data_IF_592750569930
#
_entry.id   IF_592750569930
#
_cell.length_a   1.000
_cell.length_b   1.000
_cell.length_c   1.000
_cell.angle_alpha   90.00
_cell.angle_beta   90.00
_cell.angle_gamma   90.00
#
_symmetry.space_group_name_H-M   'P 1'
#
loop_
_entity.id
_entity.type
_entity.pdbx_description
1 polymer ?
#
# COMPACT_ATOMS: atom_id res chain seq x y z
N UNK A 1 4.27 3.12 5.20
CA UNK A 1 2.76 2.66 5.45
C UNK A 1 2.46 2.95 3.48
N UNK A 2 0.94 2.79 3.45
CA UNK A 2 0.38 3.05 2.71
C UNK A 2 -1.05 3.41 3.04
N UNK A 3 -2.06 4.17 2.40
CA UNK A 3 -3.39 4.68 2.80
C UNK A 3 -4.19 4.92 1.17
N UNK A 4 -5.09 4.21 1.36
CA UNK A 4 -6.25 4.79 0.42
C UNK A 4 -7.25 5.81 0.55
N UNK A 5 -7.54 7.13 0.35
CA UNK A 5 -7.92 8.41 1.22
C UNK A 5 -9.29 8.32 -0.44
N UNK A 6 -10.08 8.58 0.39
CA UNK A 6 -11.31 9.44 -0.38
C UNK A 6 -11.12 10.78 -0.49
N UNK A 7 -10.70 11.85 -1.35
CA UNK A 7 -10.15 12.98 -1.77
C UNK A 7 -11.78 13.89 -1.36
N UNK A 8 -12.77 13.07 -1.57
CA UNK A 8 -13.64 14.23 -1.75
C UNK A 8 -14.28 14.35 -0.40
N UNK A 9 -14.20 13.07 0.40
CA UNK A 9 -15.02 13.32 1.69
C UNK A 9 -13.71 13.21 2.95
N UNK A 10 -12.42 12.82 2.68
CA UNK A 10 -11.14 13.70 3.34
C UNK A 10 -10.79 12.04 3.94
N UNK A 11 -11.66 11.20 3.85
CA UNK A 11 -11.87 10.39 4.82
C UNK A 11 -10.64 8.80 4.17
N UNK A 12 -10.03 8.34 5.32
CA UNK A 12 -8.84 6.91 4.73
C UNK A 12 -10.19 6.27 4.46
N UNK A 13 -10.00 4.78 3.22
CA UNK A 13 -10.92 4.14 3.28
C UNK A 13 -10.13 2.87 3.60
N UNK A 14 -8.55 2.27 3.27
CA UNK A 14 -8.13 1.84 3.52
C UNK A 14 -6.53 2.27 3.94
N UNK A 15 -5.90 1.63 5.09
CA UNK A 15 -4.60 1.65 5.83
C UNK A 15 -3.36 0.47 5.29
N UNK A 16 -2.66 0.40 5.62
CA UNK A 16 -1.75 -0.89 5.68
C UNK A 16 -0.07 -0.08 6.36
N UNK A 17 0.24 -0.61 7.11
CA UNK A 17 1.81 -0.25 7.97
C UNK A 17 2.38 -1.41 8.50
N UNK A 18 3.27 -1.02 8.37
CA UNK A 18 4.56 -2.27 9.14
C UNK A 18 4.99 -2.69 10.41
N UNK A 19 3.56 -1.41 10.90
CA UNK A 19 3.61 -1.41 12.70
C UNK A 19 2.89 -2.16 13.04
N UNK A 20 1.87 -2.65 11.75
CA UNK A 20 0.45 -3.81 12.26
C UNK A 20 0.69 -4.85 12.42
N UNK A 21 0.19 -5.88 13.29
CA UNK A 21 -0.02 -6.61 14.30
C UNK A 21 0.72 -7.86 13.52
N UNK A 22 -0.20 -8.32 12.11
CA UNK A 22 -0.35 -8.88 10.98
C UNK A 22 1.00 -9.35 10.06
N UNK A 23 1.61 -7.75 10.22
CA UNK A 23 3.48 -7.96 9.62
C UNK A 23 4.85 -7.33 10.82
N UNK A 24 4.31 -8.08 11.79
CA UNK A 24 5.62 -8.45 12.69
C UNK A 24 6.62 -9.02 12.75
N UNK A 25 5.93 -10.14 11.91
CA UNK A 25 7.33 -10.73 11.56
C UNK A 25 8.55 -10.61 10.35
N UNK A 26 8.42 -9.29 10.45
CA UNK A 26 9.36 -9.00 9.27
C UNK A 26 10.85 -8.75 9.89
N UNK A 27 11.75 -9.13 9.37
CA UNK A 27 13.01 -9.13 9.63
C UNK A 27 13.61 -7.88 9.98
N UNK A 28 12.80 -6.51 8.87
CA UNK A 28 13.46 -5.43 8.87
C UNK A 28 12.17 -4.89 8.41
N UNK A 29 11.26 -3.60 9.64
CA UNK A 29 10.07 -2.64 8.57
C UNK A 29 10.39 -1.69 7.52
N UNK A 30 12.10 -1.43 7.09
CA UNK A 30 12.40 -0.64 6.28
C UNK A 30 12.46 -1.07 4.67
N UNK A 31 12.77 -2.49 4.79
CA UNK A 31 13.83 -2.65 3.54
C UNK A 31 12.44 -2.94 2.45
N UNK A 32 12.91 -3.38 0.94
CA UNK A 32 12.05 -3.77 -0.11
C UNK A 32 10.90 -4.70 0.52
N UNK A 33 11.12 -5.82 0.63
CA UNK A 33 10.40 -6.78 1.04
C UNK A 33 9.27 -6.22 2.21
N UNK A 34 9.42 -5.45 3.10
CA UNK A 34 8.48 -4.91 3.91
C UNK A 34 7.38 -3.74 3.07
N UNK A 35 8.12 -3.58 2.22
CA UNK A 35 7.13 -2.79 1.24
C UNK A 35 6.29 -2.97 0.28
N UNK A 36 6.95 -4.44 -0.02
CA UNK A 36 5.84 -5.27 -0.46
C UNK A 36 4.98 -6.02 -0.23
N UNK A 37 5.09 -6.39 1.11
CA UNK A 37 4.06 -7.22 2.17
C UNK A 37 2.91 -5.87 2.67
N UNK A 38 3.52 -4.66 2.50
CA UNK A 38 2.45 -3.35 2.91
C UNK A 38 1.61 -3.32 1.46
N UNK A 39 2.14 -3.49 0.39
CA UNK A 39 1.47 -3.04 -1.23
C UNK A 39 0.67 -4.35 -0.96
N UNK A 40 0.86 -5.13 -0.48
CA UNK A 40 -0.16 -6.31 -0.82
C UNK A 40 -1.31 -6.55 0.25
N UNK A 41 -1.31 -6.29 1.06
CA UNK A 41 -2.14 -5.81 1.84
C UNK A 41 -2.89 -5.13 1.87
N UNK A 42 -2.63 -3.28 1.47
CA UNK A 42 -3.49 -2.36 1.30
C UNK A 42 -4.27 -2.84 -0.12
N UNK A 43 -3.41 -3.63 -1.02
CA UNK A 43 -4.47 -3.88 -2.13
C UNK A 43 -5.71 -4.81 -2.02
N UNK A 44 -4.92 -5.87 -1.25
CA UNK A 44 -6.31 -6.48 -0.48
C UNK A 44 -7.44 -6.23 -0.13
N UNK A 45 -7.52 -5.36 1.53
CA UNK A 45 -7.57 -4.80 1.92
C UNK A 45 -8.87 -3.71 1.23
N UNK A 46 -8.61 -3.04 -0.19
CA UNK A 46 -8.75 -2.14 -0.94
C UNK A 46 -9.93 -3.03 -1.77
N UNK A 47 -9.79 -3.96 -2.28
CA UNK A 47 -10.35 -5.15 -3.14
C UNK A 47 -11.48 -6.00 -2.15
N UNK A 48 -11.60 -5.96 -0.47
CA UNK A 48 -12.40 -6.20 0.26
C UNK A 48 -13.76 -5.15 0.70
N UNK A 49 -13.22 -3.74 0.16
CA UNK A 49 -14.24 -2.46 0.12
C UNK A 49 -14.71 -2.25 -1.63
N UNK A 50 -14.43 -3.03 -2.01
CA UNK A 50 -14.68 -2.88 -3.24
C UNK A 50 -14.21 -2.01 -4.11
N UNK A 51 -13.07 -1.04 -4.04
CA UNK A 51 -12.26 -0.51 -4.48
C UNK A 51 -11.10 -1.24 -5.03
N UNK A 52 -11.40 -0.77 -6.45
CA UNK A 52 -10.02 -1.67 -7.64
C UNK A 52 -8.87 -0.31 -7.99
N UNK A 53 -9.46 0.88 -8.70
CA UNK A 53 -8.64 1.86 -9.21
C UNK A 53 -8.54 2.82 -8.41
N UNK A 54 -6.94 3.27 -7.89
CA UNK A 54 -6.74 4.51 -7.61
C UNK A 54 -5.79 5.46 -7.99
N UNK A 55 -5.33 6.37 -7.72
CA UNK A 55 -4.12 7.01 -7.91
C UNK A 55 -3.10 6.87 -7.16
N UNK A 56 -1.98 6.74 -7.31
CA UNK A 56 -0.55 6.14 -6.47
C UNK A 56 -0.15 7.67 -6.55
N UNK A 57 0.04 7.33 -5.21
CA UNK A 57 0.71 9.41 -4.37
C UNK A 57 1.58 8.44 -4.04
N UNK A 58 2.90 9.38 -4.77
CA UNK A 58 4.04 8.98 -4.50
C UNK A 58 4.41 9.70 -3.12
N UNK A 59 4.00 11.21 -2.52
CA UNK A 59 3.87 12.05 -1.69
C UNK A 59 5.51 12.71 -1.90
N UNK A 60 6.18 13.11 -2.99
CA UNK A 60 7.36 13.23 -3.59
C UNK A 60 8.50 12.45 -3.23
N UNK A 61 8.41 11.46 -3.15
CA UNK A 61 9.38 10.51 -3.01
C UNK A 61 9.53 9.38 -4.51
N UNK A 62 10.91 9.86 -4.72
CA UNK A 62 11.30 8.60 -6.33
C UNK A 62 10.30 7.97 -6.54
N UNK A 63 10.18 7.05 -7.24
CA UNK A 63 9.26 6.37 -7.75
C UNK A 63 10.89 5.08 -8.04
N UNK A 64 11.47 4.54 -7.04
CA UNK A 64 12.47 3.24 -7.03
C UNK A 64 12.02 3.12 -5.62
N UNK A 65 12.91 1.42 -5.49
CA UNK A 65 13.23 1.26 -4.33
C UNK A 65 11.94 0.47 -3.72
N UNK A 66 11.82 0.93 -2.04
CA UNK A 66 10.48 0.26 -1.54
C UNK A 66 9.24 1.03 -2.46
N UNK A 67 9.21 2.20 -2.92
CA UNK A 67 8.30 3.24 -3.64
C UNK A 67 7.75 2.09 -4.44
N UNK A 68 8.28 1.49 -5.57
CA UNK A 68 8.07 0.98 -6.47
C UNK A 68 7.54 -0.63 -5.83
N UNK A 69 8.51 -0.81 -5.16
CA UNK A 69 7.99 -1.94 -4.82
C UNK A 69 6.71 -2.59 -4.32
N UNK A 70 6.51 -1.17 -3.11
CA UNK A 70 5.09 -1.00 -2.87
C UNK A 70 4.20 -1.06 -4.24
N UNK A 71 4.23 0.06 -4.75
CA UNK A 71 3.28 0.12 -6.57
C UNK A 71 3.30 -1.40 -7.00
N UNK A 72 4.08 -2.23 -6.98
CA UNK A 72 3.87 -3.44 -7.83
C UNK A 72 3.52 -3.97 -7.19
N UNK A 73 3.66 -4.42 -6.11
CA UNK A 73 3.23 -5.49 -5.35
C UNK A 73 1.28 -5.17 -5.30
N UNK A 74 1.33 -3.69 -4.84
CA UNK A 74 -0.25 -3.75 -4.74
C UNK A 74 -1.17 -4.05 -6.43
N UNK A 75 -0.17 -3.81 -7.45
CA UNK A 75 -0.70 -3.58 -9.03
C UNK A 75 -0.70 -5.24 -8.97
N UNK A 76 0.05 -6.69 -8.51
CA UNK A 76 -0.36 -7.46 -8.91
C UNK A 76 -1.68 -8.28 -7.96
N UNK A 77 -1.89 -7.63 -6.63
CA UNK A 77 -2.89 -8.09 -6.25
C UNK A 77 -4.29 -7.40 -6.74
N UNK A 78 -4.41 -6.70 -7.72
CA UNK A 78 -5.29 -6.41 -8.73
C UNK A 78 -5.56 -4.78 -8.59
N UNK A 79 -5.02 -3.99 -8.06
CA UNK A 79 -5.33 -2.61 -7.77
C UNK A 79 -5.03 -2.01 -9.10
N UNK A 80 -5.61 -1.10 -9.86
CA UNK A 80 -5.28 -0.47 -10.94
C UNK A 80 -5.31 1.26 -10.77
N UNK A 81 -3.61 1.36 -11.15
CA UNK A 81 -3.21 3.06 -11.37
C UNK A 81 -2.02 2.96 -12.30
#
# INVERSE_FOLDING_TARGET
YAQIIDDEKGVTLAAASTLEEGLKGLESKSNVAAAQEVGANIAERAREKGITEVVFDRNGYKYHGSVAALANAARDKGLVF
#
